data_IF_349401811081
#
_entry.id   IF_349401811081
#
_cell.length_a   1.000
_cell.length_b   1.000
_cell.length_c   1.000
_cell.angle_alpha   90.00
_cell.angle_beta   90.00
_cell.angle_gamma   90.00
#
_symmetry.space_group_name_H-M   'P 1'
#
loop_
_entity.id
_entity.type
_entity.pdbx_description
1 polymer ?
#
# COMPACT_ATOMS: atom_id res chain seq x y z
N UNK A 1 -11.38 21.38 -12.19
CA UNK A 1 -10.71 22.16 -11.55
C UNK A 1 -8.97 21.67 -12.73
N UNK A 2 -8.08 22.92 -12.77
CA UNK A 2 -6.97 22.45 -12.79
C UNK A 2 -6.28 22.31 -12.10
N UNK A 3 -5.39 20.47 -11.97
CA UNK A 3 -4.28 19.65 -11.63
C UNK A 3 -3.67 19.52 -12.88
N UNK A 4 -1.86 19.49 -12.34
CA UNK A 4 -0.94 20.03 -13.35
C UNK A 4 -0.75 18.33 -13.41
N UNK A 5 -0.96 17.63 -14.35
CA UNK A 5 -0.89 16.36 -14.63
C UNK A 5 0.58 15.87 -15.01
N UNK A 6 0.84 16.74 -15.43
CA UNK A 6 2.84 16.75 -15.34
C UNK A 6 3.48 16.24 -14.29
N UNK A 7 3.13 17.42 -13.35
CA UNK A 7 3.48 17.33 -11.91
C UNK A 7 3.11 16.16 -11.14
N UNK A 8 1.88 16.05 -10.94
CA UNK A 8 1.59 14.44 -10.60
C UNK A 8 1.84 13.42 -11.36
N UNK A 9 2.56 13.27 -12.55
CA UNK A 9 3.33 11.97 -13.09
C UNK A 9 4.76 11.86 -12.51
N UNK A 10 5.46 13.36 -12.66
CA UNK A 10 6.37 13.66 -11.72
C UNK A 10 6.48 12.97 -10.44
N UNK A 11 5.50 13.33 -9.51
CA UNK A 11 5.39 12.85 -8.15
C UNK A 11 5.21 11.97 -7.96
N UNK A 12 4.55 10.76 -8.89
CA UNK A 12 4.58 9.66 -8.84
C UNK A 12 5.64 8.63 -9.35
N UNK A 13 6.62 9.16 -10.09
CA UNK A 13 8.11 8.66 -10.33
C UNK A 13 9.07 8.72 -9.29
N UNK A 14 8.59 9.99 -8.46
CA UNK A 14 9.58 9.86 -7.01
C UNK A 14 9.24 9.13 -6.49
N UNK A 15 8.51 9.22 -6.16
CA UNK A 15 7.43 7.91 -4.65
C UNK A 15 7.92 6.42 -5.44
N UNK A 16 7.71 6.14 -6.49
CA UNK A 16 7.49 4.84 -6.74
C UNK A 16 9.49 4.16 -6.82
N UNK A 17 10.03 5.20 -7.11
CA UNK A 17 11.42 5.10 -6.89
C UNK A 17 12.25 5.67 -5.47
N UNK A 18 11.14 6.06 -4.21
CA UNK A 18 11.93 5.88 -3.34
C UNK A 18 12.69 7.07 -3.44
N UNK A 19 12.53 8.19 -4.08
CA UNK A 19 13.10 9.95 -3.83
C UNK A 19 12.19 10.39 -2.96
N UNK A 20 11.87 10.32 -2.01
CA UNK A 20 11.21 10.97 -1.31
C UNK A 20 11.51 12.39 -0.70
N UNK A 21 12.59 12.80 -0.99
CA UNK A 21 12.79 14.39 -0.72
C UNK A 21 12.41 14.82 -1.99
N UNK A 22 12.46 14.68 -3.19
CA UNK A 22 12.09 14.98 -4.53
C UNK A 22 11.00 15.34 -4.49
N UNK A 23 9.89 14.37 -4.04
CA UNK A 23 8.45 13.98 -4.01
C UNK A 23 8.20 14.69 -2.77
N UNK A 24 8.63 15.26 -2.10
CA UNK A 24 8.11 16.35 -0.84
C UNK A 24 7.87 17.42 -2.05
N UNK A 25 9.30 17.73 -2.59
CA UNK A 25 9.17 19.25 -3.08
C UNK A 25 8.04 19.25 -3.85
N UNK A 26 7.82 18.55 -4.65
CA UNK A 26 7.15 18.30 -6.26
C UNK A 26 5.65 18.38 -5.19
N UNK A 27 5.13 18.09 -4.44
CA UNK A 27 4.23 18.16 -4.09
C UNK A 27 3.63 19.05 -3.21
N UNK A 28 4.66 19.85 -2.80
CA UNK A 28 4.54 21.49 -2.05
C UNK A 28 3.99 22.16 -3.45
N UNK A 29 4.84 22.41 -4.68
CA UNK A 29 4.31 22.72 -6.02
C UNK A 29 3.38 22.41 -6.24
N UNK A 30 2.49 21.01 -6.48
CA UNK A 30 1.54 20.78 -7.16
C UNK A 30 0.39 21.59 -5.68
N UNK A 31 0.38 21.58 -4.23
CA UNK A 31 -0.59 22.65 -3.52
C UNK A 31 0.02 24.10 -3.37
N UNK A 32 0.97 24.80 -4.01
CA UNK A 32 0.86 26.41 -4.76
C UNK A 32 -0.45 26.50 -5.64
N UNK A 33 -0.33 25.36 -6.36
CA UNK A 33 -0.59 25.48 -8.17
C UNK A 33 -2.04 24.90 -8.04
N UNK A 34 -2.78 24.49 -6.93
CA UNK A 34 -4.36 23.75 -7.11
C UNK A 34 -4.94 25.04 -6.64
N UNK A 35 -6.23 25.51 -7.12
CA UNK A 35 -7.41 26.14 -6.98
C UNK A 35 -7.94 25.47 -5.14
N UNK A 36 -8.23 26.62 -4.27
CA UNK A 36 -8.97 26.40 -3.20
C UNK A 36 -10.19 25.39 -3.12
N UNK A 37 -10.32 24.34 -3.05
CA UNK A 37 -11.49 23.85 -3.67
C UNK A 37 -11.99 22.10 -3.01
N UNK A 38 -12.92 21.58 -2.73
CA UNK A 38 -13.04 20.75 -2.13
C UNK A 38 -12.35 19.35 -2.93
N UNK A 39 -12.29 19.10 -4.33
CA UNK A 39 -11.95 18.10 -5.09
C UNK A 39 -10.34 18.11 -4.85
N UNK A 40 -9.77 19.83 -5.07
CA UNK A 40 -8.47 19.54 -4.96
C UNK A 40 -7.71 19.27 -3.73
N UNK A 41 -8.67 19.17 -2.47
CA UNK A 41 -8.05 19.22 -1.17
C UNK A 41 -8.53 17.84 -0.92
N UNK A 42 -9.44 16.94 -1.24
CA UNK A 42 -9.29 15.52 -1.74
C UNK A 42 -8.21 14.95 -2.09
N UNK A 43 -8.47 15.13 -3.70
CA UNK A 43 -6.97 15.09 -4.40
C UNK A 43 -5.83 14.95 -3.70
N UNK A 44 -5.15 16.40 -3.29
CA UNK A 44 -3.91 16.43 -2.11
C UNK A 44 -3.99 15.48 -1.50
N UNK A 45 -5.25 15.42 -0.35
CA UNK A 45 -4.92 14.47 0.41
C UNK A 45 -4.55 12.97 -0.15
N UNK A 46 -5.36 12.88 -1.07
CA UNK A 46 -4.70 11.37 -1.63
C UNK A 46 -3.63 11.25 -1.54
N UNK A 47 -2.77 12.11 -2.91
CA UNK A 47 -1.48 12.24 -2.67
C UNK A 47 -0.45 12.22 -1.68
N UNK A 48 -0.76 12.76 -0.40
CA UNK A 48 0.05 12.90 0.92
C UNK A 48 -0.53 11.48 1.65
N UNK A 49 -1.43 10.81 1.59
CA UNK A 49 -1.44 10.02 2.21
C UNK A 49 -0.27 8.48 1.22
N UNK A 50 -0.25 8.56 0.26
CA UNK A 50 0.29 7.81 -0.53
C UNK A 50 1.96 7.79 -0.34
N UNK A 51 1.97 9.01 -0.28
CA UNK A 51 3.42 9.62 0.37
C UNK A 51 3.97 8.78 1.72
N UNK A 52 3.02 9.16 2.69
CA UNK A 52 3.24 8.72 3.78
C UNK A 52 3.09 7.14 4.08
N UNK A 53 2.52 6.72 2.98
CA UNK A 53 2.35 5.26 3.06
C UNK A 53 3.54 4.68 2.10
N UNK A 54 4.08 5.19 1.62
CA UNK A 54 5.48 4.42 0.88
C UNK A 54 6.42 4.67 1.98
N UNK A 55 6.54 5.85 2.49
CA UNK A 55 7.79 6.42 3.59
C UNK A 55 7.99 5.28 4.90
N UNK A 56 7.05 4.90 5.11
CA UNK A 56 6.65 4.33 6.24
C UNK A 56 6.98 2.85 5.50
N UNK A 57 7.94 2.41 6.23
CA UNK A 57 8.20 1.14 5.75
C UNK A 57 7.63 -0.26 6.60
N UNK A 58 7.11 -1.00 6.38
CA UNK A 58 6.44 -2.44 6.69
C UNK A 58 4.70 -2.26 7.15
N UNK A 59 4.00 -1.24 6.91
CA UNK A 59 3.00 -1.58 7.17
C UNK A 59 2.13 -2.43 6.05
N UNK A 60 1.90 -3.52 6.53
CA UNK A 60 1.06 -4.70 6.07
C UNK A 60 0.17 -4.21 5.12
N UNK A 61 -0.80 -3.37 6.01
CA UNK A 61 -2.19 -2.73 6.06
C UNK A 61 -1.97 -1.45 4.73
N UNK A 62 -1.08 -1.61 4.43
CA UNK A 62 -0.89 0.07 3.29
C UNK A 62 -1.18 -0.86 2.33
N UNK A 63 -2.43 -0.41 1.48
CA UNK A 63 -2.76 -0.59 0.00
C UNK A 63 -1.51 -0.68 -0.93
N UNK A 64 -0.85 0.11 -0.86
CA UNK A 64 0.75 0.25 -1.18
C UNK A 64 1.79 -0.93 -1.46
N UNK A 65 1.49 -1.66 -0.42
CA UNK A 65 2.22 -2.71 0.50
C UNK A 65 1.96 -3.65 -0.72
N UNK A 66 0.65 -4.24 -0.90
CA UNK A 66 -0.25 -5.08 -1.55
C UNK A 66 -0.17 -4.86 -3.32
N UNK A 67 0.26 -3.72 -3.55
CA UNK A 67 -0.09 -3.55 -4.85
C UNK A 67 1.08 -4.40 -5.59
N UNK A 68 1.06 -5.21 -6.58
CA UNK A 68 1.84 -6.13 -7.38
C UNK A 68 2.00 -4.92 -9.07
N UNK A 69 2.78 -4.07 -8.82
CA UNK A 69 3.11 -3.28 -9.87
C UNK A 69 3.67 -4.04 -11.44
N UNK A 70 3.49 -5.00 -11.48
CA UNK A 70 3.94 -6.14 -12.93
C UNK A 70 2.80 -6.37 -13.26
N UNK A 71 1.55 -6.65 -12.48
CA UNK A 71 0.35 -7.15 -12.67
C UNK A 71 -0.95 -6.25 -13.47
N UNK A 72 -0.83 -5.93 -15.07
CA UNK A 72 -1.37 -4.13 -15.27
C UNK A 72 -3.00 -4.51 -15.49
N UNK A 73 -3.45 -6.23 -15.64
CA UNK A 73 -4.81 -6.32 -15.10
C UNK A 73 -5.30 -5.66 -13.66
N UNK A 74 -4.83 -6.38 -12.31
CA UNK A 74 -4.96 -6.08 -11.13
C UNK A 74 -5.31 -4.35 -11.04
N UNK A 75 -4.03 -3.88 -11.67
CA UNK A 75 -4.05 -2.14 -11.57
C UNK A 75 -4.90 -1.35 -12.60
N UNK A 76 -5.36 -2.21 -13.76
CA UNK A 76 -6.50 -1.50 -14.39
C UNK A 76 -7.84 -1.71 -13.75
N UNK A 77 -8.27 -2.86 -13.11
CA UNK A 77 -8.98 -3.35 -12.09
C UNK A 77 -9.57 -2.15 -10.95
N UNK A 78 -8.55 -2.22 -10.47
CA UNK A 78 -8.04 -0.94 -8.84
C UNK A 78 -8.88 0.59 -9.64
N UNK A 79 -8.16 0.65 -11.20
CA UNK A 79 -8.58 1.84 -11.76
C UNK A 79 -10.14 2.17 -11.98
N UNK A 80 -10.89 1.06 -12.54
CA UNK A 80 -12.16 0.94 -13.00
C UNK A 80 -12.98 1.73 -11.58
N UNK A 81 -12.60 0.84 -10.46
CA UNK A 81 -13.15 0.93 -9.04
C UNK A 81 -13.44 2.44 -8.38
N UNK A 82 -11.88 2.78 -8.65
CA UNK A 82 -11.40 4.06 -8.16
C UNK A 82 -12.40 5.18 -9.51
N UNK A 83 -12.42 4.89 -10.34
CA UNK A 83 -13.43 5.78 -11.39
C UNK A 83 -14.72 5.52 -10.93
N UNK A 84 -15.41 4.49 -10.53
CA UNK A 84 -16.57 4.16 -10.24
C UNK A 84 -17.29 4.71 -9.32
N UNK A 85 -16.44 5.24 -7.88
CA UNK A 85 -15.96 5.77 -6.51
C UNK A 85 -15.85 7.36 -7.05
N UNK A 86 -15.42 7.95 -8.27
CA UNK A 86 -14.86 8.90 -8.63
C UNK A 86 -16.54 9.80 -9.08
N UNK A 87 -17.16 8.68 -9.80
CA UNK A 87 -18.53 9.13 -10.88
C UNK A 87 -19.53 8.81 -9.78
N UNK A 88 -19.58 8.17 -8.23
CA UNK A 88 -20.45 7.97 -7.64
C UNK A 88 -21.47 9.33 -7.16
N UNK A 89 -22.62 9.66 -7.28
CA UNK A 89 -23.16 10.75 -6.87
C UNK A 89 -23.21 11.37 -5.42
N UNK A 90 -23.15 9.98 -4.55
CA UNK A 90 -23.69 10.21 -3.10
C UNK A 90 -21.95 10.70 -2.30
N UNK A 91 -20.84 10.81 -3.25
CA UNK A 91 -19.46 10.92 -2.74
C UNK A 91 -19.40 12.40 -2.45
N UNK A 92 -19.16 13.33 -1.61
CA UNK A 92 -18.58 14.59 -1.69
C UNK A 92 -17.53 14.97 -2.76
N UNK A 93 -17.48 16.26 -3.15
CA UNK A 93 -16.35 16.70 -4.09
C UNK A 93 -15.20 16.17 -3.48
N UNK A 94 -14.38 16.13 -2.43
CA UNK A 94 -13.94 15.76 -1.69
C UNK A 94 -13.41 14.33 -1.85
N UNK A 95 -14.33 13.61 -1.66
CA UNK A 95 -14.14 11.63 -2.00
C UNK A 95 -13.91 11.53 -3.56
N UNK A 96 -14.54 12.38 -3.78
CA UNK A 96 -14.69 12.33 -5.49
C UNK A 96 -12.79 12.20 -6.09
N UNK A 97 -13.05 13.78 -5.39
CA UNK A 97 -11.05 14.34 -5.80
C UNK A 97 -10.37 13.12 -5.02
N UNK A 98 -10.64 12.70 -3.76
CA UNK A 98 -9.86 11.51 -3.45
C UNK A 98 -9.20 10.21 -4.15
N UNK A 99 -10.67 9.71 -4.69
CA UNK A 99 -10.64 8.87 -5.51
C UNK A 99 -10.33 8.96 -7.19
N UNK A 100 -10.22 10.35 -7.66
CA UNK A 100 -9.55 10.29 -8.96
C UNK A 100 -8.03 10.59 -8.97
N UNK A 101 -7.45 10.92 -7.58
CA UNK A 101 -6.08 10.74 -7.53
C UNK A 101 -5.51 9.56 -7.51
N UNK A 102 -6.41 8.40 -6.43
CA UNK A 102 -6.03 7.35 -7.04
C UNK A 102 -6.24 6.54 -8.47
N UNK A 103 -6.98 6.51 -8.88
CA UNK A 103 -7.00 6.16 -10.52
C UNK A 103 -6.04 6.58 -11.56
N UNK A 104 -5.69 8.10 -11.20
CA UNK A 104 -4.60 8.66 -11.94
C UNK A 104 -3.38 8.32 -11.72
N UNK A 105 -3.36 7.38 -9.98
CA UNK A 105 -2.30 6.77 -9.98
C UNK A 105 -2.22 5.65 -10.39
N UNK A 106 -3.50 4.67 -10.30
CA UNK A 106 -2.77 3.20 -11.21
C UNK A 106 -3.14 3.37 -12.69
N UNK A 107 -3.64 4.63 -13.58
CA UNK A 107 -3.13 4.64 -14.64
C UNK A 107 -1.82 4.95 -14.96
N UNK A 108 -0.99 5.93 -13.95
CA UNK A 108 0.64 6.02 -14.38
C UNK A 108 1.39 4.81 -14.45
N UNK A 109 1.06 4.36 -13.27
CA UNK A 109 1.40 2.86 -12.48
C UNK A 109 1.80 1.97 -13.84
N UNK A 110 0.08 1.66 -14.49
CA UNK A 110 0.50 0.94 -15.65
C UNK A 110 0.94 0.94 -16.93
N UNK A 111 1.85 2.68 -16.92
CA UNK A 111 2.32 2.89 -18.23
C UNK A 111 3.96 3.23 -17.67
N UNK A 112 4.41 3.22 -16.27
CA UNK A 112 5.89 3.13 -15.98
C UNK A 112 6.47 1.77 -16.04
N UNK A 113 7.55 1.73 -16.97
CA UNK A 113 8.70 0.88 -16.55
C UNK A 113 9.17 0.84 -15.48
N UNK A 114 8.80 0.23 -14.95
CA UNK A 114 9.40 -0.15 -13.21
C UNK A 114 10.06 -1.23 -12.81
N UNK A 115 11.64 -0.39 -13.39
CA UNK A 115 12.72 -2.10 -12.74
C UNK A 115 12.36 -2.33 -11.98
N UNK A 116 11.89 -3.95 -11.86
CA UNK A 116 11.68 -3.92 -10.84
C UNK A 116 12.58 -4.51 -9.40
N UNK A 117 12.22 -3.74 -8.69
CA UNK A 117 13.58 -3.45 -7.04
C UNK A 117 12.65 -3.99 -6.13
N UNK A 118 11.42 -4.74 -6.50
CA UNK A 118 11.06 -5.82 -5.25
C UNK A 118 11.28 -7.44 -5.58
N UNK A 119 12.73 -7.64 -5.84
CA UNK A 119 13.45 -9.00 -6.03
C UNK A 119 14.25 -8.59 -3.92
N UNK A 120 13.06 -8.62 -3.18
CA UNK A 120 14.13 -8.91 -1.62
C UNK A 120 14.37 -10.50 -1.68
N UNK A 121 15.62 -10.72 -1.79
CA UNK A 121 16.00 -12.05 -1.49
C UNK A 121 14.66 -12.15 -0.54
N UNK A 122 14.34 -14.16 -0.89
CA UNK A 122 14.37 -14.45 0.41
C UNK A 122 15.74 -14.76 1.16
N UNK A 123 15.18 -14.58 2.34
CA UNK A 123 15.90 -14.89 3.50
C UNK A 123 15.08 -16.22 3.20
N UNK A 124 16.04 -17.25 3.26
CA UNK A 124 15.75 -18.56 4.10
C UNK A 124 15.85 -18.66 5.69
N UNK A 125 14.36 -18.44 6.53
CA UNK A 125 13.85 -18.24 7.54
C UNK A 125 14.51 -19.93 7.63
N UNK A 126 15.18 -19.97 8.26
CA UNK A 126 15.56 -21.20 8.95
C UNK A 126 14.95 -21.23 10.07
N UNK A 127 13.78 -22.36 10.83
CA UNK A 127 13.51 -22.20 11.48
C UNK A 127 14.13 -22.11 13.13
N UNK A 128 13.63 -20.42 13.55
CA UNK A 128 14.56 -20.29 14.78
C UNK A 128 14.00 -21.45 15.95
N UNK A 129 15.16 -21.98 16.23
CA UNK A 129 14.79 -22.72 17.74
C UNK A 129 14.49 -21.80 18.82
N UNK A 130 13.64 -21.43 18.98
CA UNK A 130 12.55 -20.83 20.62
C UNK A 130 13.91 -21.51 21.43
N UNK A 131 14.75 -20.94 22.15
CA UNK A 131 15.63 -21.12 23.22
C UNK A 131 14.52 -20.69 24.53
N UNK A 132 13.72 -21.64 24.91
CA UNK A 132 12.82 -21.72 26.11
C UNK A 132 13.66 -21.69 27.32
N UNK A 133 14.48 -20.32 27.51
CA UNK A 133 14.33 -19.91 28.96
C UNK A 133 13.56 -20.01 30.01
N UNK A 134 14.01 -21.29 31.01
CA UNK A 134 13.51 -21.26 32.15
C UNK A 134 12.56 -22.79 32.58
N UNK A 135 13.22 -23.87 32.60
CA UNK A 135 12.30 -25.12 33.34
C UNK A 135 11.52 -24.68 34.44
N UNK A 136 10.41 -24.41 34.25
CA UNK A 136 9.27 -23.79 34.82
C UNK A 136 8.17 -25.14 34.77
N UNK A 137 7.77 -26.11 35.19
CA UNK A 137 6.96 -26.92 34.42
C UNK A 137 5.39 -26.96 34.77
N UNK A 138 4.73 -25.56 35.08
CA UNK A 138 3.46 -24.61 35.29
C UNK A 138 3.25 -23.70 34.46
N UNK A 139 3.70 -23.50 33.03
CA UNK A 139 2.95 -22.35 32.44
C UNK A 139 2.61 -23.32 31.17
N UNK A 140 0.88 -23.46 30.88
CA UNK A 140 0.75 -24.32 29.34
C UNK A 140 0.90 -22.51 28.74
N UNK A 141 1.77 -23.00 27.41
CA UNK A 141 1.93 -22.30 26.18
C UNK A 141 1.23 -22.90 25.05
N UNK A 142 0.48 -22.02 24.10
CA UNK A 142 -0.63 -22.53 23.17
C UNK A 142 0.12 -23.54 22.60
N UNK A 143 1.50 -23.76 22.66
CA UNK A 143 2.09 -25.05 21.71
C UNK A 143 1.74 -26.24 22.14
N UNK A 144 1.71 -26.46 23.65
CA UNK A 144 1.60 -27.85 23.98
C UNK A 144 0.14 -28.25 23.98
N UNK A 145 -0.99 -27.63 23.42
CA UNK A 145 -2.07 -28.03 22.94
C UNK A 145 -2.40 -28.50 21.65
N UNK A 146 -1.17 -27.94 21.10
CA UNK A 146 -1.44 -28.56 19.44
C UNK A 146 -0.74 -30.49 19.16
N UNK A 147 0.68 -30.52 20.28
CA UNK A 147 0.95 -31.29 20.18
C UNK A 147 -0.11 -33.01 20.77
N UNK A 148 -1.11 -32.25 21.59
CA UNK A 148 -2.17 -33.27 22.47
C UNK A 148 -2.92 -33.67 21.53
N UNK A 149 -3.60 -32.88 20.66
CA UNK A 149 -4.51 -33.54 19.26
C UNK A 149 -4.21 -34.79 18.50
N UNK A 150 -2.59 -34.43 18.07
CA UNK A 150 -1.60 -35.47 17.57
C UNK A 150 -2.29 -36.93 18.14
N UNK A 151 -1.70 -36.87 19.49
CA UNK A 151 -1.49 -38.50 19.71
C UNK A 151 -2.56 -39.48 19.80
N UNK A 152 -3.83 -38.88 20.26
CA UNK A 152 -5.05 -39.17 20.85
C UNK A 152 -6.00 -40.00 19.01
N UNK A 153 -5.50 -39.23 17.97
CA UNK A 153 -6.21 -39.74 16.49
C UNK A 153 -5.35 -41.07 16.13
N UNK A 154 -4.20 -41.64 16.94
CA UNK A 154 -3.69 -42.88 16.31
C UNK A 154 -3.73 -44.17 17.84
N UNK A 155 -4.77 -43.97 18.53
CA UNK A 155 -5.02 -45.20 19.62
C UNK A 155 -6.49 -45.77 19.69
N UNK A 156 -6.93 -45.91 18.46
CA UNK A 156 -8.33 -46.64 17.91
C UNK A 156 -8.39 -47.81 17.55
N UNK A 157 -7.91 -48.49 17.86
CA UNK A 157 -8.63 -50.28 17.63
C UNK A 157 -9.81 -50.76 18.52
#
# INVERSE_FOLDING_TARGET
MPISQALVTRYFQLIVNRQFTEATRELERLKQKMHKTEWNRGYFRALYGMYLSRKTNGDAYAFFSKLDLTDTASLHGYRREFLDHMRNGLHGDFDRGYFSAWADCMRILTRMDVPNSQKRKGEDVEPEKIETVRSDKSQATMANFIEKDKDDSLSGY
#
